data_IF_607513458503
#
_entry.id   IF_607513458503
#
_cell.length_a   1.000
_cell.length_b   1.000
_cell.length_c   1.000
_cell.angle_alpha   90.00
_cell.angle_beta   90.00
_cell.angle_gamma   90.00
#
_symmetry.space_group_name_H-M   'P 1'
#
loop_
_entity.id
_entity.type
_entity.pdbx_description
1 polymer ?
#
# COMPACT_ATOMS: atom_id res chain seq x y z
N UNK A 1 4.85 -23.06 -10.17
CA UNK A 1 4.14 -22.54 -10.62
C UNK A 1 3.81 -21.39 -10.09
N UNK A 2 3.70 -21.71 -8.66
CA UNK A 2 2.91 -20.23 -7.96
C UNK A 2 3.94 -19.32 -7.61
N UNK A 3 5.04 -19.50 -7.73
CA UNK A 3 5.76 -18.30 -7.38
C UNK A 3 6.18 -17.85 -8.56
N UNK A 4 5.90 -18.24 -9.63
CA UNK A 4 6.15 -17.50 -10.77
C UNK A 4 5.13 -16.58 -10.94
N UNK A 5 3.54 -16.91 -10.82
CA UNK A 5 2.90 -16.30 -11.15
C UNK A 5 2.52 -14.85 -10.00
N UNK A 6 3.06 -15.18 -8.78
CA UNK A 6 3.50 -14.27 -7.52
C UNK A 6 4.50 -13.27 -8.38
N UNK A 7 5.33 -13.36 -8.85
CA UNK A 7 6.29 -12.27 -9.12
C UNK A 7 6.25 -11.49 -10.00
N UNK A 8 5.68 -12.29 -11.29
CA UNK A 8 4.68 -11.86 -12.40
C UNK A 8 4.08 -10.70 -11.59
N UNK A 9 2.94 -11.20 -10.91
CA UNK A 9 1.92 -10.26 -10.64
C UNK A 9 2.54 -8.77 -9.84
N UNK A 10 3.47 -9.38 -9.15
CA UNK A 10 4.26 -8.07 -8.08
C UNK A 10 5.54 -6.99 -9.21
N UNK A 11 5.48 -8.21 -10.10
CA UNK A 11 6.58 -7.13 -11.41
C UNK A 11 5.54 -6.23 -11.72
N UNK A 12 3.88 -6.20 -12.35
CA UNK A 12 3.42 -5.67 -12.49
C UNK A 12 2.71 -4.33 -11.88
N UNK A 13 2.96 -4.67 -10.97
CA UNK A 13 2.60 -3.31 -9.93
C UNK A 13 4.06 -2.06 -9.76
N UNK A 14 5.12 -2.57 -9.72
CA UNK A 14 6.54 -2.13 -9.54
C UNK A 14 6.58 -1.81 -11.10
N UNK A 15 5.88 -2.26 -12.12
CA UNK A 15 6.03 -1.68 -13.52
C UNK A 15 5.67 -0.69 -13.85
N UNK A 16 4.07 -0.43 -13.13
CA UNK A 16 2.90 0.58 -13.18
C UNK A 16 3.66 1.54 -12.09
N UNK A 17 4.52 1.76 -11.39
CA UNK A 17 4.85 2.39 -9.94
C UNK A 17 6.08 2.98 -10.92
N UNK A 18 6.68 2.69 -11.92
CA UNK A 18 7.93 3.66 -12.82
C UNK A 18 7.65 3.93 -13.55
N UNK A 19 6.48 3.62 -14.53
CA UNK A 19 5.56 4.89 -15.28
C UNK A 19 5.10 5.95 -14.65
N UNK A 20 4.93 6.15 -13.20
CA UNK A 20 4.41 7.39 -12.71
C UNK A 20 4.94 7.98 -12.16
N UNK A 21 6.94 7.24 -12.24
CA UNK A 21 7.94 8.10 -11.30
C UNK A 21 7.76 7.44 -9.60
N UNK A 22 7.48 6.46 -9.28
CA UNK A 22 7.36 6.14 -8.09
C UNK A 22 7.89 4.73 -8.04
N UNK A 23 8.48 4.14 -6.80
CA UNK A 23 8.75 2.96 -6.83
C UNK A 23 8.16 2.58 -5.88
N UNK A 24 7.73 0.95 -6.00
CA UNK A 24 6.62 0.19 -5.15
C UNK A 24 6.46 -0.02 -4.21
N UNK A 25 7.35 0.60 -3.38
CA UNK A 25 6.68 1.27 -2.13
C UNK A 25 6.32 2.30 -1.90
N UNK A 26 6.39 3.02 -2.40
CA UNK A 26 5.98 4.32 -2.30
C UNK A 26 4.50 4.36 -3.22
N UNK A 27 4.27 3.42 -4.32
CA UNK A 27 2.98 3.38 -4.65
C UNK A 27 1.81 2.76 -3.37
N UNK A 28 2.18 1.70 -2.54
CA UNK A 28 1.87 1.31 -1.39
C UNK A 28 1.64 2.19 -0.32
N UNK A 29 2.91 3.20 -0.22
CA UNK A 29 2.76 4.20 0.58
C UNK A 29 1.27 5.58 0.64
N UNK A 30 1.35 5.31 -1.07
CA UNK A 30 0.45 6.46 -1.34
C UNK A 30 -0.63 5.98 -1.50
N UNK A 31 -0.98 4.73 -1.47
CA UNK A 31 -1.97 3.71 -1.85
C UNK A 31 -3.12 3.77 0.16
N UNK A 32 -1.99 4.18 0.95
CA UNK A 32 -2.64 4.34 2.39
C UNK A 32 -2.99 5.41 2.68
N UNK A 33 -2.39 6.80 1.99
CA UNK A 33 -2.76 7.78 2.63
C UNK A 33 -4.27 8.15 1.40
N UNK A 34 -4.14 7.37 0.40
CA UNK A 34 -5.38 7.64 -0.72
C UNK A 34 -6.41 7.50 -0.01
N UNK A 35 -6.78 6.22 0.62
CA UNK A 35 -7.77 5.51 0.77
C UNK A 35 -8.43 5.46 2.72
N UNK A 36 -7.02 6.45 3.17
CA UNK A 36 -7.57 6.76 4.25
C UNK A 36 -7.90 8.35 4.67
N UNK A 37 -9.11 8.82 4.39
CA UNK A 37 -9.88 9.82 4.47
C UNK A 37 -9.47 10.76 5.52
N UNK A 38 -9.21 10.34 6.91
CA UNK A 38 -9.56 10.72 8.26
C UNK A 38 -7.69 11.42 8.41
N UNK A 39 -6.97 10.48 7.81
CA UNK A 39 -5.65 10.52 7.73
C UNK A 39 -4.74 9.43 8.42
N UNK A 40 -3.68 9.47 8.60
CA UNK A 40 -2.94 8.08 9.03
C UNK A 40 -1.67 8.27 9.64
N UNK A 41 -1.50 8.13 10.60
CA UNK A 41 0.21 8.27 11.27
C UNK A 41 1.41 7.37 10.61
N UNK A 42 2.57 7.96 10.38
CA UNK A 42 3.96 7.12 9.93
C UNK A 42 3.80 5.63 10.19
N UNK A 43 3.40 5.32 11.63
CA UNK A 43 3.73 4.37 12.62
C UNK A 43 2.41 2.88 11.74
N UNK A 44 1.15 3.83 11.29
CA UNK A 44 0.54 2.70 10.69
C UNK A 44 0.74 2.24 9.90
N UNK A 45 1.55 3.47 8.78
CA UNK A 45 1.93 3.11 7.27
C UNK A 45 3.16 2.35 7.48
N UNK A 46 3.76 2.39 8.27
CA UNK A 46 5.19 1.19 8.86
C UNK A 46 4.26 -0.20 8.66
N UNK A 47 3.62 0.10 9.69
CA UNK A 47 3.13 -1.55 9.77
C UNK A 47 1.85 -1.90 8.74
N UNK A 48 1.31 -1.24 8.05
CA UNK A 48 0.04 -1.66 7.23
C UNK A 48 1.14 -2.03 5.93
N UNK A 49 2.54 -1.53 5.36
CA UNK A 49 3.57 -1.79 3.87
C UNK A 49 4.40 -2.61 4.74
N UNK A 50 4.56 -3.51 5.97
CA UNK A 50 5.60 -4.01 6.57
C UNK A 50 6.74 -2.65 5.64
N UNK A 51 7.00 -1.69 6.17
CA UNK A 51 8.35 -1.19 5.81
C UNK A 51 8.60 -0.34 6.86
N UNK A 52 10.10 -0.12 6.63
CA UNK A 52 11.00 0.48 8.25
C UNK A 52 10.32 2.00 7.97
N UNK A 53 11.13 2.41 9.08
CA UNK A 53 10.49 3.93 9.44
C UNK A 53 11.60 5.06 8.88
N UNK A 54 12.45 4.52 7.86
CA UNK A 54 13.26 4.89 7.25
C UNK A 54 12.71 4.98 5.45
N UNK A 55 12.06 4.21 5.60
CA UNK A 55 11.56 3.92 3.90
C UNK A 55 10.71 5.31 4.18
N UNK A 56 9.56 4.89 5.00
CA UNK A 56 8.52 5.78 5.26
C UNK A 56 8.63 7.13 5.08
N UNK A 57 9.90 7.37 6.12
CA UNK A 57 10.42 8.88 6.45
C UNK A 57 10.48 9.52 5.00
N UNK A 58 11.68 8.89 4.18
CA UNK A 58 11.81 9.35 2.89
C UNK A 58 11.04 9.37 1.87
N UNK A 59 9.75 8.65 1.90
CA UNK A 59 8.46 9.03 0.92
C UNK A 59 7.65 9.99 1.16
N UNK A 60 7.88 10.09 2.83
CA UNK A 60 7.02 11.44 3.41
C UNK A 60 7.82 12.83 2.85
N UNK A 61 9.30 12.78 3.42
CA UNK A 61 9.75 13.61 2.64
C UNK A 61 9.62 14.49 1.46
N UNK A 62 9.68 13.32 0.19
CA UNK A 62 9.36 13.70 -0.82
C UNK A 62 8.40 13.84 -1.78
N UNK A 63 7.20 13.51 -0.91
CA UNK A 63 5.52 13.65 -0.82
C UNK A 63 5.30 15.04 -0.11
N UNK A 64 6.13 15.57 0.77
CA UNK A 64 5.59 16.91 1.62
C UNK A 64 6.20 18.15 0.73
N UNK A 65 7.69 17.69 -0.17
CA UNK A 65 8.77 18.38 -0.79
C UNK A 65 7.45 19.08 -1.70
N UNK A 66 6.97 18.27 -2.41
CA UNK A 66 6.02 17.94 -3.81
C UNK A 66 4.77 18.86 -3.43
N UNK A 67 4.42 19.01 -2.02
CA UNK A 67 2.99 19.66 -1.82
C UNK A 67 2.35 18.64 -2.04
N UNK A 68 2.29 17.61 -1.54
CA UNK A 68 1.31 16.16 -1.98
C UNK A 68 0.62 16.27 -0.28
N UNK A 69 1.48 16.19 0.82
CA UNK A 69 1.18 15.98 1.91
C UNK A 69 1.73 17.42 3.06
N UNK A 70 0.57 17.03 4.06
CA UNK A 70 0.76 17.66 5.23
C UNK A 70 1.29 17.14 6.29
N UNK A 71 1.15 17.70 7.99
CA UNK A 71 1.33 16.53 8.72
C UNK A 71 0.43 17.66 10.00
N UNK A 72 -0.26 16.78 10.74
CA UNK A 72 -1.31 17.68 11.39
C UNK A 72 -0.96 16.85 13.11
N UNK A 73 -1.18 18.14 13.80
CA UNK A 73 -0.36 17.46 15.29
C UNK A 73 -1.56 17.17 15.73
N UNK A 74 -1.73 15.95 16.83
CA UNK A 74 -2.65 15.59 17.79
C UNK A 74 -2.57 16.08 19.11
N UNK A 75 -3.99 16.72 19.51
CA UNK A 75 -4.32 17.21 20.75
C UNK A 75 -3.60 16.38 22.00
N UNK A 76 -4.27 15.16 22.01
CA UNK A 76 -3.37 13.65 22.58
C UNK A 76 -2.12 13.36 22.37
N UNK A 77 -1.35 13.71 21.19
CA UNK A 77 0.05 13.32 21.17
C UNK A 77 0.63 14.14 20.28
N UNK A 78 1.11 14.80 20.93
CA UNK A 78 2.08 15.81 19.80
C UNK A 78 3.12 15.23 19.25
N UNK A 79 3.59 13.86 19.72
CA UNK A 79 4.79 13.25 19.26
C UNK A 79 4.16 12.49 17.60
N UNK A 80 3.06 11.92 17.75
CA UNK A 80 2.39 11.15 16.28
C UNK A 80 1.63 12.41 15.65
N UNK A 81 1.93 12.70 14.52
CA UNK A 81 1.62 13.65 13.66
C UNK A 81 0.66 12.70 12.67
N UNK A 82 -0.69 12.88 12.18
CA UNK A 82 -1.68 12.76 11.52
C UNK A 82 -0.70 13.11 10.14
N UNK A 83 -0.95 12.25 8.82
CA UNK A 83 -0.06 12.96 7.76
C UNK A 83 -1.48 12.88 6.98
N UNK A 84 -1.97 13.87 6.30
CA UNK A 84 -3.27 14.10 5.28
C UNK A 84 -2.65 14.58 3.59
N UNK A 85 -3.25 14.13 2.96
CA UNK A 85 -3.03 14.71 1.66
C UNK A 85 -3.65 15.97 1.63
N UNK A 86 -3.02 17.10 0.45
CA UNK A 86 -3.56 18.35 0.39
C UNK A 86 -4.64 18.00 -1.06
N UNK A 87 -5.02 18.88 -1.14
CA UNK A 87 -5.57 18.81 -2.66
C UNK A 87 -5.01 18.46 -4.18
N UNK A 88 -3.68 18.81 -3.99
CA UNK A 88 -3.25 18.96 -4.73
C UNK A 88 -2.26 17.13 -4.77
N UNK A 89 -2.42 16.79 -3.26
CA UNK A 89 -1.95 15.78 -3.27
C UNK A 89 -3.20 14.26 -3.70
N UNK A 90 -4.08 14.92 -3.18
CA UNK A 90 -5.58 13.88 -3.35
C UNK A 90 -5.67 13.68 -5.32
N UNK A 91 -5.26 14.89 -5.94
CA UNK A 91 -5.39 14.70 -7.51
C UNK A 91 -4.48 13.87 -8.00
N UNK A 92 -2.92 14.11 -7.63
CA UNK A 92 -1.44 13.28 -7.93
C UNK A 92 -2.29 11.93 -7.76
N UNK A 93 -2.51 11.28 -6.74
CA UNK A 93 -3.29 10.06 -6.20
C UNK A 93 -4.07 9.55 -6.87
N UNK A 94 -5.37 10.00 -7.20
CA UNK A 94 -6.50 9.66 -8.10
C UNK A 94 -5.95 9.54 -9.72
N UNK A 95 -5.37 10.58 -10.16
CA UNK A 95 -4.39 10.34 -11.85
C UNK A 95 -3.63 8.62 -11.29
N UNK A 96 -2.96 8.28 -10.69
CA UNK A 96 -2.22 6.93 -10.58
C UNK A 96 -3.45 6.02 -10.30
N UNK A 97 -4.37 6.07 -8.85
CA UNK A 97 -4.74 4.81 -8.44
C UNK A 97 -6.28 4.82 -9.06
N UNK A 98 -6.87 5.71 -9.14
CA UNK A 98 -8.13 5.40 -9.86
C UNK A 98 -7.78 4.68 -10.81
N UNK A 99 -7.43 4.89 -12.02
CA UNK A 99 -6.82 4.03 -13.05
C UNK A 99 -6.28 2.23 -12.60
N UNK A 100 -5.35 2.49 -11.85
CA UNK A 100 -4.88 0.85 -11.44
C UNK A 100 -5.93 0.18 -10.35
N UNK A 101 -6.86 0.89 -10.05
CA UNK A 101 -8.18 0.54 -9.17
C UNK A 101 -9.25 -0.24 -10.74
N UNK A 102 -9.37 0.56 -11.09
CA UNK A 102 -10.14 -0.02 -12.59
C UNK A 102 -9.85 -1.14 -13.08
N UNK A 103 -8.32 -1.04 -13.07
CA UNK A 103 -7.93 -2.11 -13.92
C UNK A 103 -7.95 -3.02 -13.03
N UNK A 104 -8.00 -3.35 -11.45
CA UNK A 104 -7.95 -4.40 -10.73
C UNK A 104 -9.21 -5.18 -10.52
N UNK A 105 -10.17 -4.38 -10.44
CA UNK A 105 -11.42 -4.45 -10.79
C UNK A 105 -12.27 -5.06 -11.87
N UNK A 106 -11.62 -4.83 -13.29
CA UNK A 106 -11.96 -5.37 -14.46
C UNK A 106 -11.32 -7.02 -14.32
N UNK A 107 -10.13 -6.77 -13.55
CA UNK A 107 -9.68 -8.23 -14.18
C UNK A 107 -9.97 -9.39 -13.03
N UNK A 108 -10.88 -8.60 -12.07
CA UNK A 108 -11.61 -9.92 -11.44
C UNK A 108 -12.70 -10.16 -11.99
N UNK A 109 -13.60 -8.96 -12.24
CA UNK A 109 -14.71 -9.27 -13.45
C UNK A 109 -14.56 -9.83 -14.27
N UNK A 110 -13.55 -10.37 -14.56
CA UNK A 110 -13.74 -11.49 -16.13
C UNK A 110 -13.63 -12.40 -15.62
N UNK A 111 -13.56 -13.31 -14.09
CA UNK A 111 -14.32 -14.02 -13.11
C UNK A 111 -15.77 -14.24 -13.43
N UNK A 112 -16.36 -15.40 -13.05
CA UNK A 112 -18.09 -15.91 -12.71
C UNK A 112 -18.27 -14.74 -10.87
N UNK A 113 -18.62 -15.10 -11.03
CA UNK A 113 -19.60 -14.22 -9.25
C UNK A 113 -18.73 -15.65 -8.36
N UNK A 114 -19.18 -16.68 -8.63
CA UNK A 114 -18.84 -17.45 -7.94
C UNK A 114 -17.42 -18.11 -7.66
N UNK A 115 -16.99 -17.63 -8.84
CA UNK A 115 -15.45 -17.76 -8.81
C UNK A 115 -14.68 -16.35 -8.01
N UNK A 116 -15.13 -15.17 -8.31
CA UNK A 116 -14.71 -14.06 -7.05
C UNK A 116 -15.02 -14.51 -5.82
N UNK A 117 -15.96 -15.12 -6.09
CA UNK A 117 -16.18 -15.36 -4.01
C UNK A 117 -15.11 -16.40 -3.56
N UNK A 118 -14.73 -17.78 -4.39
CA UNK A 118 -13.59 -18.50 -4.29
C UNK A 118 -12.56 -17.79 -4.39
N UNK A 119 -12.11 -16.81 -5.58
CA UNK A 119 -11.06 -16.41 -5.39
C UNK A 119 -10.25 -15.44 -3.75
N UNK A 120 -11.41 -14.81 -3.44
CA UNK A 120 -11.32 -14.00 -2.62
C UNK A 120 -11.15 -14.81 -1.20
N UNK A 121 -11.84 -15.94 -0.97
CA UNK A 121 -12.12 -17.01 -0.07
C UNK A 121 -10.61 -17.30 0.27
N UNK A 122 -10.23 -18.10 -0.71
CA UNK A 122 -8.87 -18.71 -0.80
C UNK A 122 -7.46 -17.68 -0.87
N UNK A 123 -7.86 -16.41 -1.36
CA UNK A 123 -6.69 -15.78 -1.33
C UNK A 123 -6.51 -15.06 0.24
N UNK A 124 -7.49 -14.96 0.75
CA UNK A 124 -7.68 -14.52 2.16
C UNK A 124 -7.19 -15.41 3.44
N UNK A 125 -7.24 -16.82 3.44
CA UNK A 125 -6.81 -17.67 4.03
C UNK A 125 -5.38 -18.39 3.56
N UNK A 126 -5.10 -17.90 2.48
CA UNK A 126 -3.18 -17.81 1.50
C UNK A 126 -2.81 -17.09 2.72
N UNK A 127 -2.96 -15.44 2.68
CA UNK A 127 -2.64 -15.02 2.97
C UNK A 127 -2.48 -14.62 4.61
N UNK A 128 -3.37 -15.54 5.15
CA UNK A 128 -3.28 -15.20 6.80
C UNK A 128 -2.32 -16.17 7.28
N UNK A 129 -2.48 -17.16 6.41
CA UNK A 129 -1.30 -18.61 7.00
C UNK A 129 0.25 -17.62 6.44
N UNK A 130 0.43 -16.92 5.15
CA UNK A 130 1.80 -16.41 4.86
C UNK A 130 1.72 -15.41 6.17
N UNK A 131 0.86 -14.52 6.47
CA UNK A 131 1.59 -14.11 7.82
C UNK A 131 2.14 -14.66 9.05
N UNK A 132 1.01 -15.84 9.04
CA UNK A 132 1.45 -16.66 10.33
C UNK A 132 2.95 -17.10 10.58
N UNK A 133 2.94 -17.49 9.34
CA UNK A 133 4.30 -18.77 8.47
C UNK A 133 5.34 -17.44 9.10
N UNK A 134 5.61 -16.56 8.06
CA UNK A 134 6.32 -15.31 8.57
C UNK A 134 6.50 -14.88 9.53
N UNK A 135 5.83 -14.86 10.21
CA UNK A 135 5.67 -14.34 11.91
C UNK A 135 6.55 -15.23 12.73
N UNK A 136 6.08 -16.12 12.63
CA UNK A 136 6.72 -17.42 13.19
C UNK A 136 8.44 -17.19 12.98
N UNK A 137 8.80 -17.31 11.51
CA UNK A 137 10.24 -17.02 11.07
C UNK A 137 11.17 -16.13 11.88
N UNK A 138 10.26 -14.84 11.77
CA UNK A 138 10.64 -13.63 12.05
C UNK A 138 10.78 -13.54 14.13
N UNK A 139 10.22 -14.51 14.44
CA UNK A 139 10.61 -14.71 15.88
C UNK A 139 11.47 -15.98 16.13
N UNK A 140 11.82 -16.83 15.53
CA UNK A 140 12.59 -17.39 15.44
C UNK A 140 14.18 -17.11 15.46
N UNK A 141 14.06 -15.87 14.80
CA UNK A 141 15.60 -14.78 13.88
C UNK A 141 15.83 -16.28 13.32
N UNK A 142 15.28 -16.63 12.15
CA UNK A 142 15.64 -17.24 11.24
C UNK A 142 15.67 -16.21 9.92
N UNK A 143 15.62 -14.87 10.19
CA UNK A 143 15.74 -13.93 9.11
C UNK A 143 16.15 -12.76 9.70
#
# INVERSE_FOLDING_TARGET
>A
MFSRKKYENNSLYEYYARKNGLQGKSLLILTCLYYTKDGITQNTICEKTYSTKQVVSAAMKTFKEKGYIYFEEQEKDRREKIVRLTEKGYLYASKILDPLREAEEKAIGELSNDQQKLFIEYYTIFNDNMKKNIEKLVLKGEI
#
